data_IF_543020514340
#
_entry.id   IF_543020514340
#
_cell.length_a   1.000
_cell.length_b   1.000
_cell.length_c   1.000
_cell.angle_alpha   90.00
_cell.angle_beta   90.00
_cell.angle_gamma   90.00
#
_symmetry.space_group_name_H-M   'P 1'
#
loop_
_entity.id
_entity.type
_entity.pdbx_description
1 polymer ?
#
# COMPACT_ATOMS: atom_id res chain seq x y z
N UNK A 1 34.35 44.37 -4.59
CA UNK A 1 33.99 43.49 -4.11
C UNK A 1 32.67 42.77 -4.91
N UNK A 2 31.73 43.54 -4.98
CA UNK A 2 30.55 43.58 -6.32
C UNK A 2 30.75 42.64 -7.36
N UNK A 3 31.68 42.60 -8.46
CA UNK A 3 31.54 42.25 -9.99
C UNK A 3 31.75 40.40 -9.67
N UNK A 4 33.00 40.24 -8.48
CA UNK A 4 32.93 38.84 -7.99
C UNK A 4 31.71 38.17 -8.17
N UNK A 5 30.81 38.73 -7.13
CA UNK A 5 29.86 37.77 -6.52
C UNK A 5 28.49 38.08 -7.53
N UNK A 6 28.09 38.70 -8.67
CA UNK A 6 27.73 38.62 -9.89
C UNK A 6 28.05 37.32 -10.80
N UNK A 7 29.06 37.38 -11.02
CA UNK A 7 30.24 36.62 -11.68
C UNK A 7 29.17 34.85 -11.15
N UNK A 8 29.77 34.96 -9.43
CA UNK A 8 29.73 33.76 -9.14
C UNK A 8 28.11 33.62 -9.39
N UNK A 9 27.33 34.04 -8.91
CA UNK A 9 25.85 34.02 -9.41
C UNK A 9 25.78 33.24 -10.73
N UNK A 10 25.97 34.18 -11.54
CA UNK A 10 25.42 33.73 -12.94
C UNK A 10 26.33 32.27 -13.08
N UNK A 11 27.81 32.02 -13.07
CA UNK A 11 28.26 30.66 -13.17
C UNK A 11 27.11 29.67 -12.61
N UNK A 12 26.87 29.82 -11.27
CA UNK A 12 25.94 28.87 -10.72
C UNK A 12 24.94 28.56 -11.36
N UNK A 13 24.09 29.88 -11.75
CA UNK A 13 22.87 29.59 -12.63
C UNK A 13 23.13 28.88 -13.83
N UNK A 14 24.40 28.89 -14.54
CA UNK A 14 24.76 27.98 -16.16
C UNK A 14 24.67 26.88 -15.28
N UNK A 15 25.29 26.66 -14.64
CA UNK A 15 25.60 25.27 -13.86
C UNK A 15 24.38 24.39 -13.47
N UNK A 16 23.27 24.75 -12.76
CA UNK A 16 22.19 24.30 -12.39
C UNK A 16 21.12 24.34 -13.64
N UNK A 17 21.53 25.34 -14.82
CA UNK A 17 20.33 25.15 -15.77
C UNK A 17 20.91 24.17 -16.40
N UNK A 18 22.76 23.87 -16.75
CA UNK A 18 23.02 23.36 -17.69
C UNK A 18 22.69 21.69 -16.97
N UNK A 19 22.69 21.71 -15.40
CA UNK A 19 22.40 20.14 -14.87
C UNK A 19 21.03 19.98 -15.53
N UNK A 20 20.34 20.57 -15.11
CA UNK A 20 18.98 20.38 -15.78
C UNK A 20 18.50 20.00 -16.46
N UNK A 21 18.92 20.66 -17.93
CA UNK A 21 19.13 20.46 -19.22
C UNK A 21 19.87 18.53 -19.36
N UNK A 22 20.77 18.61 -18.72
CA UNK A 22 21.55 16.95 -18.82
C UNK A 22 20.60 16.23 -18.29
N UNK A 23 20.03 16.63 -17.04
CA UNK A 23 19.14 15.46 -16.03
C UNK A 23 17.62 15.20 -16.84
N UNK A 24 17.24 16.28 -17.85
CA UNK A 24 15.84 16.15 -18.50
C UNK A 24 15.99 15.12 -19.57
N UNK A 25 17.40 15.45 -20.26
CA UNK A 25 17.70 15.10 -21.74
C UNK A 25 17.82 13.32 -21.56
N UNK A 26 18.69 13.10 -20.06
CA UNK A 26 18.83 11.54 -19.80
C UNK A 26 17.61 11.04 -19.17
N UNK A 27 16.69 11.95 -18.65
CA UNK A 27 15.54 11.13 -18.27
C UNK A 27 14.41 10.89 -19.58
N UNK A 28 14.48 11.69 -21.14
CA UNK A 28 13.70 11.82 -21.73
C UNK A 28 14.60 10.49 -22.45
N UNK A 29 15.75 10.53 -22.93
CA UNK A 29 16.35 9.17 -23.73
C UNK A 29 15.86 7.81 -23.03
N UNK A 30 16.10 7.90 -21.56
CA UNK A 30 15.79 6.58 -20.58
C UNK A 30 14.22 6.57 -21.46
N UNK A 31 13.24 7.57 -21.25
CA UNK A 31 11.69 7.16 -21.59
C UNK A 31 11.74 6.63 -23.04
N UNK A 32 12.57 6.89 -24.00
CA UNK A 32 13.01 6.36 -25.34
C UNK A 32 13.03 5.39 -25.61
N UNK A 33 14.24 4.85 -24.46
CA UNK A 33 14.49 3.75 -24.29
C UNK A 33 13.45 2.49 -23.92
N UNK A 34 12.83 3.33 -23.11
CA UNK A 34 11.66 2.37 -22.31
C UNK A 34 10.22 2.41 -23.21
N UNK A 35 9.83 2.94 -24.61
CA UNK A 35 9.35 3.13 -25.24
C UNK A 35 9.76 2.25 -26.53
N UNK A 36 10.89 2.28 -26.83
CA UNK A 36 11.53 1.45 -27.48
C UNK A 36 11.64 -0.19 -27.39
N UNK A 37 11.43 -0.60 -26.05
CA UNK A 37 11.63 -1.49 -25.20
C UNK A 37 9.97 -1.64 -25.37
N UNK A 38 9.07 -1.02 -25.11
CA UNK A 38 7.84 -1.74 -25.05
C UNK A 38 7.29 -2.06 -26.66
N UNK A 39 8.09 -1.19 -27.72
CA UNK A 39 7.25 -1.62 -29.16
C UNK A 39 8.34 -2.42 -29.21
N UNK A 40 9.19 -3.48 -29.47
CA UNK A 40 10.23 -4.58 -29.22
C UNK A 40 9.13 -5.57 -28.67
N UNK A 41 8.72 -5.43 -27.48
CA UNK A 41 8.27 -6.55 -26.15
C UNK A 41 6.95 -6.35 -27.25
N UNK A 42 6.53 -5.79 -27.76
CA UNK A 42 4.61 -5.88 -28.26
C UNK A 42 5.26 -6.10 -29.91
N UNK A 43 6.13 -6.10 -30.55
CA UNK A 43 6.64 -6.91 -31.76
C UNK A 43 6.86 -8.28 -31.49
N UNK A 44 8.14 -8.58 -30.41
CA UNK A 44 7.71 -9.97 -29.97
C UNK A 44 6.92 -10.73 -29.46
N UNK A 45 5.70 -10.37 -29.03
CA UNK A 45 4.37 -10.80 -28.89
C UNK A 45 3.54 -10.92 -29.58
N UNK A 46 3.85 -10.21 -30.25
CA UNK A 46 3.32 -10.24 -31.95
C UNK A 46 3.38 -11.74 -32.99
N UNK A 47 4.66 -11.84 -32.80
CA UNK A 47 5.58 -12.34 -33.35
C UNK A 47 5.37 -13.83 -32.90
N UNK A 48 5.59 -14.14 -31.09
CA UNK A 48 5.07 -15.13 -30.58
C UNK A 48 3.51 -15.74 -30.53
N UNK A 49 2.32 -14.22 -31.53
CA UNK A 49 1.41 -15.29 -31.23
C UNK A 49 0.90 -15.06 -32.64
N UNK A 50 1.63 -14.96 -33.79
CA UNK A 50 1.93 -15.32 -35.36
C UNK A 50 1.99 -16.64 -35.65
N UNK A 51 3.11 -17.55 -34.68
CA UNK A 51 3.44 -18.58 -34.98
C UNK A 51 2.26 -19.87 -34.93
N UNK A 52 2.07 -20.95 -35.93
CA UNK A 52 1.29 -21.93 -36.07
C UNK A 52 2.32 -23.02 -35.64
N UNK A 53 2.01 -23.58 -34.57
CA UNK A 53 2.90 -25.21 -33.98
C UNK A 53 3.82 -24.70 -33.36
N UNK A 54 3.86 -24.71 -31.89
CA UNK A 54 4.22 -25.69 -30.81
C UNK A 54 3.88 -26.15 -29.45
N UNK A 55 2.69 -26.37 -29.55
CA UNK A 55 2.22 -25.72 -27.97
C UNK A 55 3.22 -26.48 -26.50
N UNK A 56 4.08 -27.14 -26.77
CA UNK A 56 4.97 -27.75 -26.00
C UNK A 56 5.80 -26.80 -25.00
N UNK A 57 6.35 -26.13 -26.35
CA UNK A 57 7.22 -25.02 -25.65
C UNK A 57 6.39 -23.89 -24.24
N UNK A 58 5.43 -23.28 -24.57
CA UNK A 58 4.81 -22.72 -23.71
C UNK A 58 4.75 -23.32 -22.32
N UNK A 59 4.48 -24.17 -22.16
CA UNK A 59 3.79 -24.99 -20.97
C UNK A 59 5.73 -25.77 -20.07
N UNK A 60 6.68 -25.83 -20.96
CA UNK A 60 7.91 -25.77 -20.16
C UNK A 60 8.52 -24.30 -20.46
N UNK A 61 8.17 -23.55 -20.85
CA UNK A 61 8.57 -22.11 -20.31
C UNK A 61 7.56 -21.60 -19.13
N UNK A 62 6.41 -21.48 -18.95
CA UNK A 62 5.50 -21.20 -17.94
C UNK A 62 5.55 -22.25 -16.28
N UNK A 63 6.54 -23.21 -16.78
CA UNK A 63 7.15 -24.38 -15.52
C UNK A 63 8.36 -23.80 -15.09
N UNK A 64 9.19 -23.42 -16.26
CA UNK A 64 10.53 -22.96 -15.67
C UNK A 64 10.47 -21.88 -15.05
N UNK A 65 9.71 -20.52 -15.15
CA UNK A 65 9.34 -19.43 -14.42
C UNK A 65 8.98 -19.63 -13.25
N UNK A 66 7.44 -20.94 -13.13
CA UNK A 66 7.28 -21.00 -12.24
C UNK A 66 8.24 -21.65 -10.79
N UNK A 67 9.30 -22.19 -11.36
CA UNK A 67 9.90 -22.92 -10.83
C UNK A 67 10.99 -21.91 -10.10
N UNK A 68 11.53 -20.79 -10.89
CA UNK A 68 12.50 -19.35 -10.90
C UNK A 68 11.84 -18.94 -9.95
N UNK A 69 10.50 -18.18 -9.98
CA UNK A 69 9.80 -17.44 -9.18
C UNK A 69 9.73 -18.16 -7.81
N UNK A 70 8.96 -19.79 -7.22
CA UNK A 70 9.51 -20.38 -6.36
C UNK A 70 10.74 -20.62 -5.56
N UNK A 71 12.06 -20.48 -6.48
CA UNK A 71 13.12 -20.64 -5.40
C UNK A 71 13.35 -18.94 -5.17
N UNK A 72 12.99 -18.03 -5.67
CA UNK A 72 13.61 -16.68 -5.77
C UNK A 72 12.81 -16.19 -4.42
N UNK A 73 11.64 -17.01 -4.90
CA UNK A 73 10.52 -16.27 -3.36
C UNK A 73 11.00 -17.40 -2.03
N UNK A 74 11.72 -18.51 -2.20
CA UNK A 74 12.35 -19.54 -1.13
C UNK A 74 13.25 -18.62 -0.23
N UNK A 75 13.99 -17.81 -1.12
CA UNK A 75 15.41 -17.40 -1.10
C UNK A 75 15.27 -16.01 -0.23
N UNK A 76 14.11 -15.47 -1.06
CA UNK A 76 14.43 -14.37 0.24
C UNK A 76 13.14 -14.46 1.10
N UNK A 77 12.28 -15.36 1.34
CA UNK A 77 11.51 -15.89 2.49
C UNK A 77 13.00 -16.36 3.93
N UNK A 78 13.66 -17.22 3.06
CA UNK A 78 15.05 -17.63 4.02
C UNK A 78 15.94 -16.57 4.55
N UNK A 79 16.30 -15.69 3.93
CA UNK A 79 17.27 -14.33 4.34
C UNK A 79 16.30 -13.72 5.01
N UNK A 80 14.93 -13.19 4.81
CA UNK A 80 14.08 -12.96 5.73
C UNK A 80 13.63 -13.04 7.36
N UNK A 81 13.75 -14.49 7.37
CA UNK A 81 13.60 -15.03 8.54
C UNK A 81 15.10 -15.26 9.35
N UNK A 82 16.34 -15.35 9.09
CA UNK A 82 17.45 -15.26 9.45
C UNK A 82 17.83 -13.62 9.70
N UNK A 83 17.47 -12.31 9.11
CA UNK A 83 17.32 -11.33 9.48
C UNK A 83 16.11 -11.10 11.04
N UNK A 84 15.13 -11.68 10.91
CA UNK A 84 14.31 -11.73 12.02
C UNK A 84 14.36 -12.15 13.49
N UNK A 85 15.43 -13.16 13.33
CA UNK A 85 16.46 -13.96 14.32
C UNK A 85 17.37 -12.74 14.90
N UNK A 86 17.73 -12.18 14.13
CA UNK A 86 18.71 -10.74 14.63
C UNK A 86 17.86 -9.79 15.44
N UNK A 87 16.97 -9.44 15.33
CA UNK A 87 16.01 -8.21 15.31
C UNK A 87 14.57 -8.57 16.31
N UNK A 88 14.53 -9.66 17.53
CA UNK A 88 13.56 -9.94 18.03
C UNK A 88 13.65 -9.20 19.40
N UNK A 89 12.54 -8.43 19.33
CA UNK A 89 12.60 -7.65 20.94
C UNK A 89 10.92 -8.12 21.31
N UNK A 90 10.17 -8.00 22.32
CA UNK A 90 9.30 -8.18 22.94
C UNK A 90 7.91 -9.18 22.35
N UNK A 91 7.88 -10.58 22.49
CA UNK A 91 6.70 -11.51 22.12
C UNK A 91 5.12 -11.37 22.52
N UNK A 92 4.55 -11.25 21.96
CA UNK A 92 3.00 -11.06 22.66
C UNK A 92 2.42 -12.30 22.68
N UNK A 93 1.74 -12.65 24.09
CA UNK A 93 1.48 -14.06 24.07
C UNK A 93 0.44 -14.43 23.31
N UNK A 94 0.63 -15.82 22.60
CA UNK A 94 -0.60 -16.61 22.10
C UNK A 94 -1.37 -17.47 22.85
N UNK A 95 -2.57 -16.90 23.21
CA UNK A 95 -4.20 -17.24 23.38
C UNK A 95 -3.75 -18.56 22.04
N UNK A 96 -4.00 -19.72 22.07
CA UNK A 96 -4.53 -20.62 21.75
C UNK A 96 -6.31 -20.51 21.34
N UNK A 97 -6.52 -20.13 20.08
CA UNK A 97 -8.28 -20.13 20.21
C UNK A 97 -8.73 -21.27 20.03
N UNK A 98 -9.35 -21.13 20.87
CA UNK A 98 -10.73 -22.37 21.49
C UNK A 98 -11.33 -22.69 19.90
N UNK A 99 -11.16 -23.77 18.91
CA UNK A 99 -11.68 -24.31 18.43
C UNK A 99 -13.60 -24.39 18.60
N UNK A 100 -13.91 -23.04 18.49
CA UNK A 100 -15.17 -22.68 18.42
C UNK A 100 -15.75 -22.34 16.66
N UNK A 101 -16.53 -23.48 16.18
CA UNK A 101 -17.18 -23.09 15.30
C UNK A 101 -17.96 -21.78 15.51
N UNK A 102 -17.65 -20.49 15.24
CA UNK A 102 -18.41 -19.46 15.15
C UNK A 102 -18.93 -19.97 13.87
N UNK A 103 -20.53 -20.07 13.80
CA UNK A 103 -21.37 -20.05 12.88
C UNK A 103 -21.25 -18.61 12.35
N UNK A 104 -20.44 -17.95 11.42
CA UNK A 104 -20.54 -16.96 10.74
C UNK A 104 -21.81 -16.88 9.78
N UNK A 105 -22.74 -16.15 10.69
CA UNK A 105 -23.99 -15.66 9.65
C UNK A 105 -22.91 -14.79 8.64
N UNK A 106 -23.50 -14.96 6.97
CA UNK A 106 -22.82 -14.16 5.80
C UNK A 106 -23.54 -12.95 6.63
N UNK A 107 -23.61 -12.10 7.14
CA UNK A 107 -23.80 -10.11 7.26
C UNK A 107 -23.74 -9.63 5.91
N UNK A 108 -24.29 -8.66 5.18
CA UNK A 108 -23.94 -7.63 4.51
C UNK A 108 -23.18 -7.09 4.98
N UNK A 109 -21.92 -6.21 4.65
CA UNK A 109 -21.33 -5.13 5.26
C UNK A 109 -21.61 -4.19 4.36
N UNK A 110 -22.78 -3.36 4.82
CA UNK A 110 -23.21 -2.05 4.44
C UNK A 110 -22.26 -0.80 4.41
N UNK A 111 -20.53 -0.89 5.03
CA UNK A 111 -19.73 0.01 5.49
C UNK A 111 -18.72 -0.53 3.79
N UNK A 112 -19.22 -1.41 2.95
CA UNK A 112 -18.48 -1.59 1.92
C UNK A 112 -18.36 -0.11 0.54
N UNK A 113 -17.47 -0.14 0.01
CA UNK A 113 -17.17 0.88 -0.82
C UNK A 113 -18.01 0.23 -2.20
N UNK A 114 -17.79 -0.98 -2.51
CA UNK A 114 -18.98 -1.31 -3.46
C UNK A 114 -20.37 -1.62 -3.34
N UNK A 115 -20.77 -1.47 -1.88
CA UNK A 115 -21.93 -1.36 -1.84
C UNK A 115 -22.49 0.41 -1.84
N UNK A 116 -21.58 1.12 -2.22
CA UNK A 116 -21.76 2.45 -2.17
C UNK A 116 -21.49 3.33 -0.52
N UNK A 117 -20.78 2.51 0.62
CA UNK A 117 -20.90 3.30 1.47
C UNK A 117 -19.20 4.70 1.34
N UNK A 118 -19.45 5.70 1.82
CA UNK A 118 -17.90 6.71 1.47
C UNK A 118 -17.11 6.67 2.75
N UNK A 119 -16.31 7.46 2.26
CA UNK A 119 -15.86 8.35 3.52
C UNK A 119 -15.91 9.89 3.61
N UNK A 120 -16.70 10.35 4.24
CA UNK A 120 -17.22 11.79 4.30
C UNK A 120 -16.00 12.88 5.18
N UNK A 121 -15.45 12.44 6.02
CA UNK A 121 -14.47 13.37 6.59
C UNK A 121 -13.21 12.39 7.10
N UNK A 122 -11.96 12.96 7.40
CA UNK A 122 -10.86 11.84 7.89
C UNK A 122 -10.10 13.57 8.43
N UNK A 123 -10.04 12.72 10.36
CA UNK A 123 -9.68 14.04 11.36
C UNK A 123 -8.53 12.83 11.50
N UNK A 124 -7.46 13.24 10.96
CA UNK A 124 -6.07 12.55 11.27
C UNK A 124 -5.32 13.45 10.27
N UNK A 125 -3.64 13.10 11.12
CA UNK A 125 -2.59 13.53 10.66
C UNK A 125 -2.02 12.38 9.66
N UNK A 126 -1.45 13.41 8.17
CA UNK A 126 -1.34 12.42 7.09
C UNK A 126 0.28 11.60 7.28
N UNK A 127 0.20 10.31 7.16
CA UNK A 127 1.57 9.67 7.16
C UNK A 127 2.85 10.19 6.65
N UNK A 128 2.77 10.29 5.25
CA UNK A 128 3.63 11.06 4.58
C UNK A 128 3.12 12.97 4.55
N UNK A 129 4.30 14.07 5.38
CA UNK A 129 4.01 15.44 4.24
C UNK A 129 4.75 15.26 3.76
N UNK A 130 4.18 15.95 2.26
CA UNK A 130 4.87 15.75 1.01
C UNK A 130 6.16 16.87 1.30
N UNK A 131 7.79 16.97 1.17
CA UNK A 131 8.50 16.95 1.01
C UNK A 131 8.98 17.77 0.00
N UNK A 132 9.61 19.05 0.06
CA UNK A 132 10.38 19.75 -1.33
C UNK A 132 10.75 19.21 -1.68
N UNK A 133 12.32 17.97 -1.21
CA UNK A 133 13.22 16.78 -1.52
C UNK A 133 12.50 15.50 -2.57
N UNK A 134 11.26 15.08 -1.79
CA UNK A 134 10.78 14.25 -2.72
C UNK A 134 10.23 14.72 -4.02
N UNK A 135 10.00 15.37 -4.46
CA UNK A 135 9.25 16.68 -5.41
C UNK A 135 10.66 16.39 -6.16
N UNK A 136 11.79 16.67 -5.57
CA UNK A 136 13.30 17.01 -6.62
C UNK A 136 13.67 15.54 -7.00
N UNK A 137 13.76 14.86 -6.14
CA UNK A 137 14.11 12.79 -6.50
C UNK A 137 13.02 12.14 -7.17
N UNK A 138 11.93 13.07 -7.82
CA UNK A 138 11.09 12.52 -8.33
C UNK A 138 9.89 10.55 -7.59
N UNK A 139 10.65 10.84 -6.51
CA UNK A 139 10.49 9.68 -5.68
C UNK A 139 9.32 9.83 -4.93
N UNK A 140 7.72 9.67 -5.33
CA UNK A 140 6.42 10.63 -4.50
C UNK A 140 5.71 9.24 -3.87
N UNK A 141 5.77 8.69 -2.85
CA UNK A 141 5.16 7.75 -2.23
C UNK A 141 3.77 8.60 -1.31
N UNK A 142 3.24 8.10 -2.31
CA UNK A 142 1.23 8.39 -1.95
C UNK A 142 0.57 7.71 -1.25
N UNK A 143 0.49 8.10 -0.01
CA UNK A 143 -0.43 7.60 1.28
C UNK A 143 -1.71 6.95 0.36
N UNK A 144 -2.21 5.65 0.75
CA UNK A 144 -3.61 5.30 0.59
C UNK A 144 -4.48 6.38 0.77
N UNK A 145 -5.38 6.24 0.12
CA UNK A 145 -6.77 6.66 0.15
C UNK A 145 -7.26 6.42 1.30
N UNK A 146 -8.17 7.22 2.62
CA UNK A 146 -8.85 6.76 3.42
C UNK A 146 -9.67 5.65 3.25
N UNK A 147 -10.73 5.58 2.03
CA UNK A 147 -11.40 4.96 1.50
C UNK A 147 -10.99 3.06 1.02
N UNK A 148 -9.57 3.02 1.24
CA UNK A 148 -8.92 1.51 1.33
C UNK A 148 -9.25 0.96 2.37
N UNK A 149 -10.04 1.89 3.77
CA UNK A 149 -10.12 0.47 4.61
C UNK A 149 -11.77 0.13 4.55
N UNK A 150 -12.29 0.31 3.68
CA UNK A 150 -14.03 0.15 2.91
C UNK A 150 -13.89 -0.69 2.03
N UNK A 151 -12.34 -1.34 1.89
CA UNK A 151 -12.09 -2.54 0.97
C UNK A 151 -11.64 -3.99 1.36
N UNK A 152 -12.60 -4.97 0.81
CA UNK A 152 -12.11 -6.54 1.65
C UNK A 152 -10.74 -6.84 1.05
N UNK A 153 -10.05 -6.20 0.19
CA UNK A 153 -8.72 -6.93 0.21
C UNK A 153 -7.68 -6.32 1.57
N UNK A 154 -7.04 -7.32 1.75
CA UNK A 154 -6.12 -7.50 3.17
C UNK A 154 -4.69 -7.97 2.44
N UNK A 155 -4.44 -7.36 1.55
CA UNK A 155 -2.88 -7.57 0.84
C UNK A 155 -1.92 -6.39 1.58
N UNK A 156 -0.74 -6.74 2.29
CA UNK A 156 0.03 -5.96 3.12
C UNK A 156 0.04 -4.63 2.35
N UNK A 157 0.08 -3.65 2.58
CA UNK A 157 0.29 -2.24 2.09
C UNK A 157 -1.13 -1.45 1.65
N UNK A 158 -2.21 -2.44 1.66
CA UNK A 158 -3.71 -1.81 1.51
C UNK A 158 -4.87 -1.67 2.68
N UNK A 159 -3.51 -0.56 2.95
CA UNK A 159 -4.80 0.13 4.21
C UNK A 159 -4.72 1.38 4.53
N UNK A 160 -5.56 2.12 5.18
CA UNK A 160 -5.41 3.73 4.98
C UNK A 160 -4.28 3.57 6.51
N UNK A 161 -3.76 4.39 6.19
CA UNK A 161 -2.40 5.09 7.02
C UNK A 161 -2.30 6.09 7.49
N UNK A 162 -2.25 6.14 8.81
CA UNK A 162 -1.91 7.79 9.45
C UNK A 162 -1.19 8.03 10.09
N UNK A 163 -0.46 9.48 10.81
CA UNK A 163 0.68 9.44 11.66
C UNK A 163 0.07 9.33 13.20
N UNK A 164 1.03 9.05 14.10
CA UNK A 164 0.21 9.28 15.59
C UNK A 164 -0.86 7.70 16.18
N UNK A 165 -1.36 8.43 17.10
CA UNK A 165 -1.59 6.84 17.23
C UNK A 165 -3.61 7.24 17.06
N UNK A 166 -3.83 8.23 16.68
CA UNK A 166 -5.75 8.64 16.64
C UNK A 166 -5.70 8.89 15.11
N UNK A 167 -6.88 9.09 14.66
CA UNK A 167 -8.01 8.88 13.85
C UNK A 167 -8.96 8.99 13.85
N UNK A 168 -10.04 10.23 13.51
CA UNK A 168 -11.87 9.59 13.66
C UNK A 168 -12.00 10.17 11.95
N UNK A 169 -13.05 8.96 11.56
CA UNK A 169 -13.61 9.10 10.07
C UNK A 169 -14.58 8.73 10.33
N UNK A 170 -15.66 9.39 9.68
CA UNK A 170 -16.80 9.27 9.18
C UNK A 170 -17.23 8.94 7.94
N UNK A 171 -17.85 8.06 8.51
CA UNK A 171 -18.28 6.82 7.00
C UNK A 171 -20.17 6.99 7.01
N UNK A 172 -20.03 7.66 5.64
CA UNK A 172 -21.54 7.07 5.45
C UNK A 172 -21.62 5.82 4.55
N UNK A 173 -22.92 5.06 5.20
CA UNK A 173 -23.57 4.24 4.43
C UNK A 173 -24.47 4.65 3.25
N UNK A 174 -24.80 3.72 3.00
CA UNK A 174 -25.43 3.86 1.33
C UNK A 174 -27.03 4.10 1.71
N UNK A 175 -27.50 3.68 2.90
CA UNK A 175 -28.95 4.03 2.87
C UNK A 175 -28.85 4.08 5.11
N UNK A 176 -30.05 4.32 5.91
CA UNK A 176 -29.99 4.02 6.98
C UNK A 176 -29.97 2.73 7.57
N UNK A 177 -29.29 1.80 8.76
CA UNK A 177 -29.46 0.83 8.78
C UNK A 177 -29.18 0.16 10.10
N UNK A 178 -29.26 -0.43 11.10
CA UNK A 178 -29.82 -1.19 12.24
C UNK A 178 -28.17 -1.80 12.75
N UNK A 179 -27.61 -1.41 13.16
CA UNK A 179 -26.03 -1.71 13.41
C UNK A 179 -26.02 -3.03 14.10
N UNK A 180 -25.77 -4.58 13.71
CA UNK A 180 -25.74 -5.48 14.67
C UNK A 180 -24.40 -5.60 14.99
N UNK A 181 -23.54 -5.60 14.05
CA UNK A 181 -21.78 -5.78 14.26
C UNK A 181 -21.28 -4.90 13.83
N UNK A 182 -20.10 -4.92 13.97
CA UNK A 182 -18.91 -4.16 13.74
C UNK A 182 -17.60 -5.33 13.40
N UNK A 183 -16.91 -5.09 12.69
CA UNK A 183 -15.70 -5.77 11.91
C UNK A 183 -14.69 -4.68 11.58
N UNK A 184 -13.80 -4.80 12.39
CA UNK A 184 -11.99 -4.69 12.32
C UNK A 184 -10.97 -5.27 11.82
N UNK A 185 -10.81 -5.48 11.02
CA UNK A 185 -9.69 -6.12 10.18
C UNK A 185 -8.19 -5.82 9.97
N UNK A 186 -7.04 -6.61 10.49
CA UNK A 186 -5.43 -6.12 10.07
C UNK A 186 -4.65 -7.27 9.21
N UNK A 187 -3.98 -7.27 8.85
CA UNK A 187 -2.74 -8.02 8.14
C UNK A 187 -2.40 -8.73 9.68
N UNK A 188 -2.33 -10.33 9.05
CA UNK A 188 -1.73 -11.18 10.12
C UNK A 188 0.28 -10.93 10.56
N UNK A 189 0.59 -11.42 11.63
CA UNK A 189 1.89 -11.57 11.78
C UNK A 189 2.64 -12.05 10.08
N UNK A 190 2.28 -13.29 9.54
CA UNK A 190 2.93 -14.06 8.75
C UNK A 190 2.64 -13.20 7.40
N UNK A 191 1.62 -12.19 7.17
CA UNK A 191 1.97 -11.30 6.15
C UNK A 191 2.31 -10.44 5.99
N UNK A 192 2.96 -9.63 7.27
CA UNK A 192 3.59 -8.65 7.39
C UNK A 192 5.38 -8.69 7.36
N UNK A 193 6.03 -7.93 6.35
CA UNK A 193 6.97 -8.57 5.60
C UNK A 193 8.12 -8.37 6.54
N UNK A 194 7.88 -7.63 8.48
CA UNK A 194 8.71 -7.32 9.17
C UNK A 194 8.26 -8.57 10.45
N UNK A 195 7.40 -8.73 10.34
CA UNK A 195 6.50 -9.67 11.56
C UNK A 195 6.06 -8.80 12.43
N UNK A 196 5.80 -7.13 12.35
CA UNK A 196 5.46 -6.10 13.15
C UNK A 196 3.62 -6.28 12.53
N UNK A 197 2.97 -6.09 13.21
CA UNK A 197 1.42 -5.52 13.77
C UNK A 197 1.18 -4.74 14.82
N UNK A 198 1.95 -3.86 15.25
CA UNK A 198 1.75 -2.87 15.97
C UNK A 198 1.34 -1.62 15.78
N UNK A 199 1.28 -1.53 14.24
CA UNK A 199 0.38 -0.18 13.64
C UNK A 199 -1.31 -0.96 13.61
N UNK A 200 -1.59 -1.81 13.86
CA UNK A 200 -3.00 -2.06 14.23
C UNK A 200 -3.66 -1.02 14.67
N UNK A 201 -4.40 -0.64 14.87
CA UNK A 201 -5.56 0.00 16.05
C UNK A 201 -5.74 -0.73 16.53
N UNK A 202 -5.84 -0.02 18.14
CA UNK A 202 -6.19 -0.88 19.54
C UNK A 202 -7.97 -0.52 19.85
N UNK A 203 -7.49 0.56 20.76
CA UNK A 203 -8.87 1.25 21.18
C UNK A 203 -9.77 1.93 20.15
N UNK A 204 -10.82 1.81 20.16
CA UNK A 204 -11.80 2.69 19.14
C UNK A 204 -13.10 2.37 19.89
N UNK A 205 -13.64 3.80 19.48
CA UNK A 205 -15.55 3.71 19.79
C UNK A 205 -16.27 3.97 18.37
N UNK A 206 -16.92 3.41 18.53
CA UNK A 206 -17.97 4.23 17.11
C UNK A 206 -19.34 4.80 17.94
N UNK A 207 -19.32 5.61 16.79
CA UNK A 207 -20.89 6.21 17.26
C UNK A 207 -22.07 6.56 15.91
N UNK A 208 -22.96 6.47 15.94
CA UNK A 208 -24.12 6.69 15.17
C UNK A 208 -24.23 8.29 14.63
N UNK A 209 -23.89 8.49 14.24
CA UNK A 209 -23.74 10.15 13.53
C UNK A 209 -25.26 10.47 13.01
N UNK A 210 -25.71 11.21 13.61
CA UNK A 210 -27.68 11.30 13.25
C UNK A 210 -27.06 13.18 12.65
N UNK A 211 -28.16 13.52 12.17
CA UNK A 211 -28.22 15.40 11.82
C UNK A 211 -28.43 15.97 13.14
N UNK A 212 -28.71 15.28 14.50
CA UNK A 212 -29.28 16.52 15.12
C UNK A 212 -28.26 15.59 16.62
N UNK A 213 -27.69 14.43 16.84
CA UNK A 213 -27.19 13.93 17.67
C UNK A 213 -26.35 12.78 16.95
N UNK A 214 -24.96 12.64 17.91
CA UNK A 214 -23.81 11.73 18.07
C UNK A 214 -24.11 10.87 18.97
N UNK A 215 -24.72 9.53 18.81
CA UNK A 215 -24.83 8.22 19.82
C UNK A 215 -23.97 7.83 19.78
N UNK A 216 -23.41 6.96 21.43
CA UNK A 216 -22.05 5.82 21.26
C UNK A 216 -22.96 4.50 20.86
N UNK A 217 -22.20 4.27 19.87
CA UNK A 217 -22.63 2.33 19.85
C UNK A 217 -22.04 1.75 20.59
N UNK A 218 -20.72 1.79 20.94
CA UNK A 218 -19.87 0.83 22.11
C UNK A 218 -18.31 1.44 21.77
N UNK A 219 -17.63 0.89 22.52
CA UNK A 219 -15.67 1.10 22.71
C UNK A 219 -15.61 -0.11 23.05
N UNK A 220 -14.86 -0.07 21.77
CA UNK A 220 -14.30 -1.64 21.23
C UNK A 220 -12.36 -1.47 21.77
N UNK A 221 -12.26 -2.64 21.96
CA UNK A 221 -10.25 -3.36 21.41
C UNK A 221 -10.30 -4.18 20.58
N UNK A 222 -9.63 -3.81 20.06
CA UNK A 222 -8.71 -5.15 18.81
C UNK A 222 -7.35 -5.52 19.57
N UNK A 223 -7.59 -6.87 19.43
CA UNK A 223 -7.13 -7.78 20.07
C UNK A 223 -5.96 -8.44 18.84
N UNK A 224 -4.82 -8.47 18.61
CA UNK A 224 -3.69 -8.84 17.74
C UNK A 224 -4.02 -10.52 17.07
N UNK A 225 -3.69 -10.71 16.49
CA UNK A 225 -4.10 -12.39 16.00
C UNK A 225 -2.76 -12.94 15.08
#
# INVERSE_FOLDING_TARGET
MEPFRRYYIYAAFILVVAFSEYIINENLRISKEIDDLRENFEEMAYAMLSKPDVQNDRYMLMNTLDNIIKQVFSSVRDELYTLKRTVRGAECPNNALSKTRVKIHERVNYASEHLGAKVVSVMAQPLCSSNFFELLVGRKYWPNPPVKMLRSNMAPGNCFAFKDDRAVVVIKLPQPVMIDQIGLSHISKKQSPTGDVSSAPKDFTVFAVTENLDVILGSFRYDCI
#
